data_IF_907120484492
#
_entry.id   IF_907120484492
#
_cell.length_a   1.000
_cell.length_b   1.000
_cell.length_c   1.000
_cell.angle_alpha   90.00
_cell.angle_beta   90.00
_cell.angle_gamma   90.00
#
_symmetry.space_group_name_H-M   'P 1'
#
loop_
_entity.id
_entity.type
_entity.pdbx_description
1 polymer ?
#
# COMPACT_ATOMS: atom_id res chain seq x y z
N UNK A 1 -5.72 13.62 -5.62
CA UNK A 1 -5.48 12.96 -5.02
C UNK A 1 -4.40 11.83 -5.81
N UNK A 2 -3.41 11.38 -5.26
CA UNK A 2 -2.02 11.08 -6.38
C UNK A 2 -2.48 9.49 -6.29
N UNK A 3 -2.44 8.54 -7.10
CA UNK A 3 -1.99 6.79 -6.92
C UNK A 3 -1.11 6.93 -6.81
N UNK A 4 -0.69 5.53 -6.13
CA UNK A 4 0.49 4.75 -6.20
C UNK A 4 0.46 3.42 -6.72
N UNK A 5 1.39 2.58 -7.32
CA UNK A 5 1.37 1.17 -7.63
C UNK A 5 1.95 0.60 -7.10
N UNK A 6 1.97 -0.91 -6.36
CA UNK A 6 2.43 -2.01 -5.49
C UNK A 6 3.82 -1.42 -5.18
N UNK A 7 5.01 -1.39 -6.79
CA UNK A 7 6.23 -0.84 -6.33
C UNK A 7 6.30 0.33 -5.86
N UNK A 8 5.66 1.05 -6.11
CA UNK A 8 5.73 2.73 -5.48
C UNK A 8 5.39 2.83 -4.01
N UNK A 9 4.49 1.95 -3.77
CA UNK A 9 3.92 1.26 -2.12
C UNK A 9 5.09 0.57 -1.69
N UNK A 10 5.84 -0.67 -2.14
CA UNK A 10 6.65 -1.41 -1.71
C UNK A 10 7.94 -0.61 -1.50
N UNK A 11 8.56 0.39 -2.06
CA UNK A 11 9.73 1.29 -2.02
C UNK A 11 9.44 2.33 -1.07
N UNK A 12 8.29 2.72 -0.98
CA UNK A 12 8.19 3.68 0.11
C UNK A 12 7.46 3.29 1.56
N UNK A 13 7.13 1.75 1.82
CA UNK A 13 7.12 1.24 2.83
C UNK A 13 8.37 0.43 3.41
N UNK A 14 9.52 0.34 2.61
CA UNK A 14 10.57 -1.04 2.58
C UNK A 14 10.18 -2.05 2.82
N UNK A 15 9.36 -1.91 2.14
CA UNK A 15 8.69 -3.65 2.10
C UNK A 15 8.94 -4.45 0.21
N UNK A 16 8.69 -6.12 0.86
CA UNK A 16 8.34 -6.19 -0.77
C UNK A 16 7.25 -6.38 -1.40
N UNK A 17 7.07 -6.59 -3.17
CA UNK A 17 5.83 -6.38 -3.29
C UNK A 17 4.43 -7.04 -2.95
N UNK A 18 4.92 -8.83 -2.74
CA UNK A 18 3.95 -9.41 -2.28
C UNK A 18 3.82 -9.09 -0.49
N UNK A 19 4.55 -8.47 0.11
CA UNK A 19 3.30 -8.16 1.44
C UNK A 19 2.59 -6.85 1.14
N UNK A 20 2.59 -5.83 0.01
CA UNK A 20 1.39 -4.90 -0.27
C UNK A 20 0.69 -5.71 -0.36
N UNK A 21 0.68 -6.64 -1.60
CA UNK A 21 0.02 -7.18 -2.36
C UNK A 21 -1.22 -7.92 -1.51
N UNK A 22 -0.10 -8.62 -0.16
CA UNK A 22 -1.06 -9.58 1.10
C UNK A 22 -2.29 -8.19 2.41
N UNK A 23 -1.14 -6.84 2.15
CA UNK A 23 -2.38 -5.96 2.67
C UNK A 23 -3.62 -5.38 2.19
N UNK A 24 -3.42 -5.57 0.90
CA UNK A 24 -4.56 -4.69 0.12
C UNK A 24 -5.54 -6.50 0.13
N UNK A 25 -4.85 -7.80 0.06
CA UNK A 25 -6.00 -8.99 0.25
C UNK A 25 -6.28 -8.88 1.61
N UNK A 26 -5.67 -8.65 2.47
CA UNK A 26 -6.27 -8.81 4.02
C UNK A 26 -7.43 -7.65 4.45
N UNK A 27 -6.86 -6.28 3.72
CA UNK A 27 -8.13 -5.12 3.72
C UNK A 27 -7.13 -4.17 4.97
N UNK A 28 -5.87 -4.54 5.34
CA UNK A 28 -5.11 -3.32 5.59
C UNK A 28 -4.66 -2.23 5.09
N UNK A 29 -4.41 -1.97 3.77
CA UNK A 29 -4.53 -0.91 2.94
C UNK A 29 -4.75 -1.40 1.53
N UNK A 30 -6.39 -0.96 1.73
CA UNK A 30 -7.08 -1.20 0.52
C UNK A 30 -6.77 -0.54 -0.13
N UNK A 31 -6.96 -0.89 -1.80
CA UNK A 31 -6.54 -0.16 -2.88
C UNK A 31 -8.03 0.82 -3.36
N UNK A 32 -7.74 1.77 -3.75
CA UNK A 32 -8.67 2.74 -3.96
C UNK A 32 -8.86 2.69 -5.57
N UNK A 33 -8.11 2.37 -6.58
CA UNK A 33 -8.74 1.66 -7.73
C UNK A 33 -7.78 0.62 -8.17
N UNK A 34 -8.12 0.78 -9.52
CA UNK A 34 -7.06 -0.21 -10.39
C UNK A 34 -6.71 -0.09 -11.66
N UNK A 35 -5.21 -0.81 -12.32
CA UNK A 35 -4.95 -0.24 -13.45
C UNK A 35 -5.34 -0.59 -14.65
N UNK A 36 -5.08 -0.40 -15.89
CA UNK A 36 -5.72 -1.37 -17.01
C UNK A 36 -5.63 -2.58 -16.93
N UNK A 37 -4.27 -2.97 -16.24
CA UNK A 37 -3.96 -4.36 -16.43
C UNK A 37 -4.54 -5.16 -14.77
N UNK A 38 -5.73 -4.49 -14.00
CA UNK A 38 -6.25 -5.03 -12.77
C UNK A 38 -5.27 -5.04 -11.82
N UNK A 39 -4.06 -4.87 -11.68
CA UNK A 39 -3.59 -4.62 -10.64
C UNK A 39 -3.81 -3.35 -9.43
N UNK A 40 -3.53 -3.58 -8.19
CA UNK A 40 -4.35 -2.58 -7.32
C UNK A 40 -3.72 -1.28 -7.27
N UNK A 41 -4.24 -0.13 -7.31
CA UNK A 41 -3.55 1.42 -6.97
C UNK A 41 -4.34 1.72 -5.58
N UNK A 42 -3.06 2.39 -5.26
CA UNK A 42 -3.47 3.08 -3.37
C UNK A 42 -3.08 4.26 -3.58
N UNK A 43 -4.42 5.51 -3.38
CA UNK A 43 -4.43 6.52 -2.81
C UNK A 43 -2.76 6.54 -1.47
N UNK A 44 -2.31 7.72 -2.43
CA UNK A 44 -0.84 8.16 -1.43
C UNK A 44 -1.18 8.74 0.43
N UNK A 45 -2.14 9.25 0.29
CA UNK A 45 -2.36 9.80 1.89
C UNK A 45 -2.95 8.38 2.30
N UNK A 46 -3.17 7.03 1.84
CA UNK A 46 -3.83 6.11 2.49
C UNK A 46 -2.06 5.06 3.24
N UNK A 47 -1.50 5.08 2.25
CA UNK A 47 -0.18 4.31 2.46
C UNK A 47 0.79 5.51 3.33
N UNK A 48 0.84 6.88 3.44
CA UNK A 48 1.36 7.67 4.70
C UNK A 48 0.65 7.34 5.80
N UNK A 49 -0.76 7.21 6.07
CA UNK A 49 -1.83 6.98 7.08
C UNK A 49 -1.38 5.46 7.70
N UNK A 50 -1.22 4.87 6.67
CA UNK A 50 -0.23 2.70 7.41
C UNK A 50 0.77 3.24 7.94
N UNK A 51 1.44 3.59 7.34
CA UNK A 51 3.31 3.57 7.64
C UNK A 51 3.01 3.97 9.12
N UNK A 52 2.45 5.39 9.67
CA UNK A 52 2.21 6.02 10.75
C UNK A 52 2.01 5.08 11.90
N UNK A 53 0.85 4.48 10.79
CA UNK A 53 0.23 3.08 11.98
C UNK A 53 1.04 1.81 11.95
N UNK A 54 1.53 1.30 11.06
CA UNK A 54 2.23 0.07 11.57
C UNK A 54 4.11 0.57 11.85
N UNK A 55 4.49 1.96 12.42
CA UNK A 55 4.93 2.28 13.00
C UNK A 55 4.85 2.28 14.43
N UNK A 56 3.65 2.54 14.82
CA UNK A 56 2.57 2.90 16.12
C UNK A 56 3.10 1.34 16.88
N UNK A 57 2.30 0.27 15.80
CA UNK A 57 2.51 -1.21 16.17
C UNK A 57 3.64 -1.70 15.94
N UNK A 58 4.89 -1.31 16.02
CA UNK A 58 6.02 -2.41 16.27
C UNK A 58 6.75 -2.18 14.75
N UNK A 59 6.21 -1.49 13.35
CA UNK A 59 6.91 -1.53 12.66
C UNK A 59 6.30 -2.78 11.53
N UNK A 60 6.68 -2.60 10.33
CA UNK A 60 6.82 -3.34 9.17
C UNK A 60 7.04 -4.94 9.44
#
# INVERSE_FOLDING_TARGET
MSLMTVEQVAEFLGVQDVRVERLERESLLPAADKDADGNPLFAKEAVEKYKVLAERLGGL
#
